data_IF_435431651390
#
_entry.id   IF_435431651390
#
_cell.length_a   1.000
_cell.length_b   1.000
_cell.length_c   1.000
_cell.angle_alpha   90.00
_cell.angle_beta   90.00
_cell.angle_gamma   90.00
#
_symmetry.space_group_name_H-M   'P 1'
#
loop_
_entity.id
_entity.type
_entity.pdbx_description
1 polymer ?
#
# COMPACT_ATOMS: atom_id res chain seq x y z
N UNK A 1 4.46 -16.71 23.96
CA UNK A 1 5.41 -15.53 23.20
C UNK A 1 6.89 -15.46 22.60
N UNK A 2 7.87 -16.72 23.48
CA UNK A 2 8.85 -17.09 23.19
C UNK A 2 8.87 -17.57 21.46
N UNK A 3 8.15 -18.06 20.55
CA UNK A 3 7.88 -18.36 19.45
C UNK A 3 7.51 -17.04 18.47
N UNK A 4 7.42 -16.17 18.72
CA UNK A 4 6.31 -14.67 18.30
C UNK A 4 7.96 -14.38 18.34
N UNK A 5 8.78 -14.37 19.27
CA UNK A 5 10.08 -13.26 19.43
C UNK A 5 11.19 -14.19 18.26
N UNK A 6 11.02 -15.46 18.21
CA UNK A 6 11.93 -16.31 17.48
C UNK A 6 11.95 -16.00 15.89
N UNK A 7 10.30 -15.76 16.03
CA UNK A 7 9.99 -15.51 14.84
C UNK A 7 10.79 -14.21 13.79
N UNK A 8 10.48 -13.13 15.28
CA UNK A 8 11.04 -11.75 14.77
C UNK A 8 12.44 -11.68 14.01
N UNK A 9 13.07 -12.77 15.23
CA UNK A 9 14.31 -12.22 14.72
C UNK A 9 15.04 -13.54 13.85
N UNK A 10 14.29 -14.27 13.64
CA UNK A 10 14.58 -15.18 12.31
C UNK A 10 13.97 -14.47 10.66
N UNK A 11 12.96 -13.45 11.00
CA UNK A 11 12.53 -12.78 10.20
C UNK A 11 13.42 -11.13 9.78
N UNK A 12 14.17 -11.23 10.94
CA UNK A 12 15.42 -9.90 10.90
C UNK A 12 16.49 -10.23 9.94
N UNK A 13 17.31 -11.78 10.47
CA UNK A 13 18.16 -11.85 9.28
C UNK A 13 17.50 -12.08 8.06
N UNK A 14 16.62 -13.05 7.82
CA UNK A 14 15.92 -13.06 6.44
C UNK A 14 15.62 -11.72 5.86
N UNK A 15 15.10 -11.12 6.28
CA UNK A 15 15.30 -9.77 5.62
C UNK A 15 15.63 -8.47 5.61
N UNK A 16 17.48 -8.56 6.65
CA UNK A 16 18.24 -8.13 6.54
C UNK A 16 18.90 -9.10 5.57
N UNK A 17 19.66 -10.02 5.47
CA UNK A 17 19.86 -10.65 4.16
C UNK A 17 19.50 -10.25 2.90
N UNK A 18 18.23 -10.13 2.56
CA UNK A 18 17.36 -9.66 1.60
C UNK A 18 17.85 -8.45 0.78
N UNK A 19 17.83 -7.24 2.31
CA UNK A 19 17.98 -5.76 2.24
C UNK A 19 19.65 -6.14 1.47
N UNK A 20 20.39 -6.51 2.28
CA UNK A 20 21.83 -6.63 1.46
C UNK A 20 22.03 -7.02 0.13
N UNK A 21 21.07 -7.64 -0.25
CA UNK A 21 22.05 -8.35 -1.34
C UNK A 21 21.09 -7.44 -2.83
N UNK A 22 19.97 -6.85 -2.43
CA UNK A 22 19.39 -5.86 -3.25
C UNK A 22 19.87 -4.49 -3.50
N UNK A 23 19.93 -4.01 -2.00
CA UNK A 23 20.77 -3.15 -1.75
C UNK A 23 22.06 -3.07 -1.39
N UNK A 24 23.26 -3.19 -1.83
CA UNK A 24 24.47 -3.33 -1.29
C UNK A 24 24.90 -2.42 -1.05
N UNK A 25 25.44 -2.15 0.22
CA UNK A 25 26.19 -1.11 1.00
C UNK A 25 27.89 -0.60 0.20
N UNK A 26 27.63 -0.18 -0.94
CA UNK A 26 28.54 0.27 -1.62
C UNK A 26 28.77 1.46 -1.74
N UNK A 27 28.11 2.76 -1.42
CA UNK A 27 27.76 3.75 -1.68
C UNK A 27 27.09 4.35 -0.32
N UNK A 28 27.73 5.85 0.33
CA UNK A 28 26.56 6.45 0.92
C UNK A 28 25.59 6.76 0.86
N UNK A 29 24.71 6.56 -0.28
CA UNK A 29 23.36 7.13 -0.62
C UNK A 29 22.55 5.39 -0.40
N UNK A 30 23.30 4.29 -0.55
CA UNK A 30 22.71 2.65 -0.63
C UNK A 30 23.14 2.53 0.81
N UNK A 31 24.07 2.68 1.62
CA UNK A 31 24.06 2.66 2.92
C UNK A 31 23.21 3.16 3.52
N UNK A 32 22.70 4.50 3.66
CA UNK A 32 21.64 5.33 4.33
C UNK A 32 20.57 4.13 3.70
N UNK A 33 20.23 4.24 2.73
CA UNK A 33 18.92 3.25 2.13
C UNK A 33 19.18 1.96 3.30
N UNK A 34 19.81 1.29 2.33
CA UNK A 34 20.01 -0.33 3.75
C UNK A 34 19.70 -0.24 5.39
N UNK A 35 20.31 1.22 5.89
CA UNK A 35 20.58 1.15 7.44
C UNK A 35 18.67 1.60 7.46
N UNK A 36 18.36 2.26 7.23
CA UNK A 36 17.21 2.81 7.05
C UNK A 36 16.32 1.28 7.24
N UNK A 37 15.47 0.96 6.15
CA UNK A 37 15.44 -0.49 6.27
C UNK A 37 15.32 -1.23 7.20
N UNK A 38 16.38 -1.55 7.31
CA UNK A 38 16.63 -2.06 8.93
C UNK A 38 16.30 -1.92 10.20
N UNK A 39 16.42 -0.16 10.36
CA UNK A 39 15.88 0.77 11.17
C UNK A 39 14.53 0.48 11.40
N UNK A 40 13.47 0.48 9.85
CA UNK A 40 12.01 0.74 9.53
C UNK A 40 11.86 -0.76 10.06
N UNK A 41 12.17 -2.44 9.94
CA UNK A 41 12.08 -3.43 10.41
C UNK A 41 11.50 -3.40 12.34
N UNK A 42 12.90 -2.97 12.84
CA UNK A 42 12.33 -2.65 14.43
C UNK A 42 10.73 -1.85 14.31
N UNK A 43 11.12 -0.66 13.67
CA UNK A 43 10.14 0.12 14.13
C UNK A 43 8.70 -0.36 13.46
N UNK A 44 8.16 -1.61 12.17
CA UNK A 44 7.08 -2.24 11.88
C UNK A 44 6.88 -2.85 12.76
N UNK A 45 7.56 -4.07 13.33
CA UNK A 45 7.33 -5.01 14.40
C UNK A 45 7.08 -3.95 15.89
N UNK A 46 7.65 -2.85 16.63
CA UNK A 46 6.62 -2.23 17.29
C UNK A 46 5.72 -2.19 17.32
N UNK A 47 4.98 -1.89 16.26
CA UNK A 47 3.93 -1.23 15.48
C UNK A 47 2.79 -2.75 15.60
N UNK A 48 3.42 -3.82 14.94
CA UNK A 48 2.93 -4.75 15.04
C UNK A 48 2.66 -5.37 16.70
N UNK A 49 3.43 -5.12 17.66
CA UNK A 49 3.49 -5.36 18.41
C UNK A 49 2.25 -4.64 20.28
N UNK A 50 2.16 -3.30 19.20
CA UNK A 50 1.43 -2.80 19.57
C UNK A 50 -0.11 -3.16 18.90
N UNK A 51 -0.39 -3.68 17.50
CA UNK A 51 -1.60 -3.97 17.29
C UNK A 51 -1.94 -4.98 17.86
N UNK A 52 -0.65 -6.10 18.21
CA UNK A 52 -1.02 -7.30 19.00
C UNK A 52 -1.81 -7.10 20.19
N UNK A 53 -1.47 -6.57 20.93
CA UNK A 53 -1.77 -5.89 22.15
C UNK A 53 -3.26 -5.59 22.21
N UNK A 54 -3.60 -4.26 21.19
CA UNK A 54 -5.09 -4.08 20.74
C UNK A 54 -5.91 -5.69 20.50
N UNK A 55 -5.17 -6.25 19.63
CA UNK A 55 -6.02 -7.04 19.12
C UNK A 55 -6.28 -8.51 20.43
N UNK A 56 -5.59 -8.48 21.71
CA UNK A 56 -5.89 -9.05 22.63
C UNK A 56 -6.95 -8.81 23.52
N UNK A 57 -7.39 -7.41 23.60
CA UNK A 57 -8.46 -6.75 24.60
C UNK A 57 -9.51 -6.30 23.73
N UNK A 58 -9.64 -6.31 22.49
CA UNK A 58 -10.73 -6.02 21.46
C UNK A 58 -10.81 -7.08 20.16
N UNK A 59 -11.84 -7.10 19.96
CA UNK A 59 -12.71 -8.12 18.80
C UNK A 59 -11.47 -7.95 17.27
N UNK A 60 -10.86 -9.21 17.25
CA UNK A 60 -10.12 -8.86 15.78
C UNK A 60 -10.58 -9.86 15.04
N UNK A 61 -10.45 -9.81 13.60
CA UNK A 61 -10.44 -10.98 12.34
C UNK A 61 -9.36 -11.61 12.61
N UNK A 62 -8.00 -11.44 13.35
CA UNK A 62 -6.75 -12.59 13.16
C UNK A 62 -7.08 -13.13 14.10
N UNK A 63 -8.27 -13.10 15.00
CA UNK A 63 -8.16 -14.08 16.18
C UNK A 63 -9.39 -15.25 15.45
N UNK A 64 -10.49 -14.38 14.71
CA UNK A 64 -11.32 -15.50 14.18
C UNK A 64 -10.74 -16.20 12.98
N UNK A 65 -9.55 -16.22 12.04
CA UNK A 65 -8.65 -16.49 11.28
C UNK A 65 -8.06 -17.81 11.91
N UNK A 66 -7.28 -17.76 13.09
CA UNK A 66 -6.41 -18.17 13.91
C UNK A 66 -7.70 -19.79 14.33
N UNK A 67 -8.43 -19.11 15.20
CA UNK A 67 -9.59 -20.36 15.96
C UNK A 67 -10.39 -20.64 14.42
N UNK A 68 -10.61 -20.34 13.69
CA UNK A 68 -10.95 -21.20 12.56
C UNK A 68 -10.00 -22.14 11.88
N UNK A 69 -9.51 -21.92 11.76
CA UNK A 69 -7.80 -22.77 11.14
C UNK A 69 -7.93 -23.88 12.03
N UNK A 70 -7.93 -23.58 13.72
CA UNK A 70 -7.48 -24.65 14.60
C UNK A 70 -8.56 -25.41 14.65
N UNK A 71 -9.78 -24.99 14.81
CA UNK A 71 -11.32 -25.67 14.87
C UNK A 71 -11.60 -26.45 13.76
N UNK A 72 -10.65 -26.62 12.63
CA UNK A 72 -11.11 -27.13 11.25
C UNK A 72 -12.37 -26.66 10.63
N UNK A 73 -12.35 -25.67 10.87
CA UNK A 73 -14.27 -24.92 10.59
C UNK A 73 -14.68 -24.98 9.01
N UNK A 74 -13.51 -25.18 8.36
CA UNK A 74 -13.97 -25.47 6.92
C UNK A 74 -13.66 -27.24 6.40
N UNK A 75 -13.05 -27.49 7.11
CA UNK A 75 -12.61 -29.34 6.94
C UNK A 75 -11.19 -29.81 7.42
N UNK A 76 -10.99 -31.35 7.25
CA UNK A 76 -9.72 -30.88 7.83
C UNK A 76 -8.02 -30.79 7.18
N UNK A 77 -8.37 -30.48 5.89
CA UNK A 77 -6.90 -30.53 4.72
C UNK A 77 -6.91 -29.13 4.75
N UNK A 78 -5.73 -29.16 4.30
CA UNK A 78 -5.16 -27.87 3.93
C UNK A 78 -6.10 -26.91 2.46
N UNK A 79 -6.21 -27.59 1.99
CA UNK A 79 -6.88 -27.08 0.82
C UNK A 79 -8.50 -26.93 0.75
N UNK A 80 -8.88 -27.59 1.92
CA UNK A 80 -10.20 -27.08 2.07
C UNK A 80 -10.88 -26.13 2.52
N UNK A 81 -9.32 -25.08 3.23
CA UNK A 81 -9.33 -23.34 3.37
C UNK A 81 -9.09 -22.80 2.34
N UNK A 82 -8.67 -23.37 1.19
CA UNK A 82 -8.81 -22.73 -0.32
C UNK A 82 -9.50 -21.59 -0.72
N UNK A 83 -9.27 -20.96 -1.51
CA UNK A 83 -10.41 -19.50 -1.68
C UNK A 83 -9.69 -18.39 -1.64
N UNK A 84 -10.66 -17.62 -2.13
CA UNK A 84 -10.01 -15.95 -2.23
C UNK A 84 -11.02 -15.05 -1.03
N UNK A 85 -9.97 -14.35 -0.47
CA UNK A 85 -10.42 -12.94 0.30
C UNK A 85 -10.33 -13.58 1.84
N UNK A 86 -10.87 -14.00 2.67
CA UNK A 86 -11.03 -14.48 4.29
C UNK A 86 -10.37 -15.69 3.91
N UNK A 87 -10.84 -17.01 2.84
CA UNK A 87 -10.32 -17.87 2.92
C UNK A 87 -9.10 -17.93 2.35
N UNK A 88 -8.62 -17.34 1.87
CA UNK A 88 -7.12 -17.45 1.27
C UNK A 88 -6.04 -17.05 2.93
N UNK A 89 -6.53 -16.06 3.60
CA UNK A 89 -5.56 -15.66 4.66
C UNK A 89 -5.81 -17.08 5.93
N UNK A 90 -6.77 -17.79 5.90
CA UNK A 90 -6.86 -19.51 6.82
C UNK A 90 -6.32 -20.27 5.58
N UNK A 91 -6.02 -20.30 4.83
CA UNK A 91 -4.99 -21.14 3.75
C UNK A 91 -3.88 -20.83 3.98
N UNK A 92 -3.10 -19.70 3.83
CA UNK A 92 -2.18 -19.29 3.48
C UNK A 92 -1.46 -19.43 5.48
N UNK A 93 -2.24 -19.30 6.51
CA UNK A 93 -1.86 -19.31 7.55
C UNK A 93 -1.94 -20.88 8.25
N UNK A 94 -2.65 -22.05 7.65
CA UNK A 94 -2.93 -23.28 7.73
C UNK A 94 -1.52 -23.95 7.61
N UNK A 95 -0.59 -24.00 7.04
CA UNK A 95 -0.08 -25.06 7.21
C UNK A 95 1.59 -25.07 8.50
N UNK A 96 1.64 -23.36 9.25
CA UNK A 96 1.76 -22.94 10.29
C UNK A 96 1.06 -23.14 11.10
N UNK A 97 0.40 -22.88 11.28
CA UNK A 97 -1.13 -23.11 12.60
C UNK A 97 -0.68 -24.59 13.03
N UNK A 98 -1.06 -25.57 12.01
CA UNK A 98 -1.63 -27.06 11.85
C UNK A 98 -0.32 -27.70 11.76
N UNK A 99 0.63 -27.60 10.39
CA UNK A 99 1.61 -28.35 10.80
C UNK A 99 3.21 -28.34 11.58
N UNK A 100 3.09 -26.62 11.68
CA UNK A 100 4.06 -25.91 12.28
C UNK A 100 3.91 -25.70 14.29
N UNK A 101 2.56 -25.97 14.23
CA UNK A 101 1.81 -25.64 16.13
C UNK A 101 2.39 -24.52 15.86
N UNK A 102 1.76 -23.16 15.08
CA UNK A 102 2.82 -21.68 15.51
C UNK A 102 1.34 -21.59 16.54
N UNK A 103 1.84 -21.32 17.51
CA UNK A 103 0.85 -20.26 18.35
C UNK A 103 -0.22 -18.50 17.60
N UNK A 104 -0.81 -18.49 18.14
CA UNK A 104 -1.50 -16.95 17.61
C UNK A 104 -0.36 -15.83 17.85
N UNK A 105 0.75 -15.59 18.77
CA UNK A 105 1.66 -14.52 18.27
C UNK A 105 2.97 -14.84 17.59
N UNK A 106 2.86 -16.68 16.66
CA UNK A 106 4.17 -16.30 16.36
C UNK A 106 3.24 -16.28 14.83
N UNK A 107 2.23 -16.63 14.29
CA UNK A 107 1.83 -16.46 13.31
C UNK A 107 1.34 -14.64 12.94
N UNK A 108 1.06 -14.21 13.87
CA UNK A 108 1.09 -12.51 14.07
C UNK A 108 1.93 -12.41 13.78
N UNK A 109 3.51 -12.61 14.04
CA UNK A 109 4.36 -12.09 13.85
C UNK A 109 5.20 -12.51 12.47
N UNK A 110 5.01 -13.68 11.66
CA UNK A 110 5.25 -13.95 10.63
C UNK A 110 4.48 -13.24 9.85
N UNK A 111 2.84 -13.06 9.85
CA UNK A 111 2.25 -12.21 9.19
C UNK A 111 3.15 -10.88 9.13
N UNK A 112 3.43 -9.99 10.06
CA UNK A 112 3.99 -8.85 10.15
C UNK A 112 5.67 -8.93 9.03
N UNK A 113 6.17 -10.04 9.17
CA UNK A 113 7.63 -10.48 8.32
C UNK A 113 6.92 -9.91 6.34
N UNK A 114 5.82 -11.04 6.63
CA UNK A 114 5.39 -10.44 5.08
C UNK A 114 4.89 -8.72 4.56
N UNK A 115 4.47 -8.22 5.60
CA UNK A 115 4.10 -6.93 5.90
C UNK A 115 5.05 -5.90 5.50
N UNK A 116 6.02 -6.36 6.27
CA UNK A 116 7.51 -5.87 5.90
C UNK A 116 8.20 -5.82 4.60
N UNK A 117 7.99 -6.85 3.54
CA UNK A 117 8.53 -7.02 2.66
C UNK A 117 7.59 -6.08 1.62
N UNK A 118 6.22 -6.28 2.03
CA UNK A 118 5.63 -4.87 0.92
C UNK A 118 6.34 -3.77 1.12
N UNK A 119 7.13 -3.03 2.68
CA UNK A 119 7.80 -2.22 2.51
C UNK A 119 8.80 -1.43 1.93
N UNK A 120 9.78 -3.31 1.64
CA UNK A 120 10.57 -3.32 0.54
C UNK A 120 10.60 -2.30 -0.77
N UNK A 121 9.83 -3.75 -0.94
CA UNK A 121 9.27 -3.10 -2.40
C UNK A 121 9.01 -1.76 -2.84
N UNK A 122 8.01 -1.32 -1.89
CA UNK A 122 7.66 0.04 -2.35
C UNK A 122 8.67 1.13 -2.08
N UNK A 123 9.57 0.75 -1.18
CA UNK A 123 10.49 2.02 -0.98
C UNK A 123 11.82 1.51 -2.54
N UNK A 124 11.92 0.39 -2.27
CA UNK A 124 12.70 0.16 -4.23
C UNK A 124 11.99 0.90 -5.28
N UNK A 125 10.58 0.73 -5.32
CA UNK A 125 9.75 1.00 -6.04
C UNK A 125 9.70 3.15 -6.24
N UNK A 126 10.09 3.71 -5.84
CA UNK A 126 9.97 4.77 -4.87
C UNK A 126 11.35 5.14 -5.57
N UNK A 127 12.19 4.45 -5.07
CA UNK A 127 13.66 5.39 -4.82
C UNK A 127 14.50 4.45 -6.26
N UNK A 128 13.76 4.00 -7.08
CA UNK A 128 14.64 3.60 -8.61
C UNK A 128 13.87 5.54 -9.49
N UNK A 129 12.75 5.83 -8.90
CA UNK A 129 12.26 6.96 -10.02
C UNK A 129 12.22 8.18 -9.38
N UNK A 130 12.47 8.32 -7.67
CA UNK A 130 12.56 9.38 -7.39
C UNK A 130 14.43 9.90 -6.86
N UNK A 131 14.81 10.51 -7.69
CA UNK A 131 15.93 10.80 -8.13
C UNK A 131 16.49 12.09 -6.55
N UNK A 132 15.95 13.15 -6.71
CA UNK A 132 15.99 14.01 -5.49
C UNK A 132 15.22 13.61 -4.02
N UNK A 133 15.64 13.59 -3.21
CA UNK A 133 15.00 13.52 -2.06
C UNK A 133 14.92 14.86 -1.44
N UNK A 134 13.36 15.09 -1.62
CA UNK A 134 12.56 16.05 -0.49
C UNK A 134 12.93 16.44 0.73
N UNK A 135 12.94 17.43 1.03
CA UNK A 135 13.52 17.80 2.87
C UNK A 135 11.68 18.46 2.87
N UNK A 136 11.32 18.36 4.15
CA UNK A 136 10.46 18.87 4.94
C UNK A 136 10.56 18.91 6.19
N UNK A 137 10.52 20.54 6.91
CA UNK A 137 11.27 20.39 7.73
C UNK A 137 12.43 20.16 8.57
N UNK A 138 13.31 20.09 7.01
CA UNK A 138 15.04 19.10 7.51
C UNK A 138 14.57 18.13 7.26
N UNK A 139 13.97 17.10 7.44
CA UNK A 139 13.49 15.74 7.33
C UNK A 139 13.27 15.34 5.61
N UNK A 140 13.82 14.22 5.27
CA UNK A 140 13.14 13.48 4.02
C UNK A 140 12.26 13.54 3.84
N UNK A 141 10.57 13.38 3.28
CA UNK A 141 9.79 13.18 3.08
C UNK A 141 9.58 11.66 2.88
N UNK A 142 10.26 11.34 1.74
CA UNK A 142 10.30 9.92 1.51
C UNK A 142 10.44 9.27 3.09
N UNK A 143 11.22 9.54 3.89
CA UNK A 143 11.63 8.70 5.24
C UNK A 143 9.99 9.66 5.81
N UNK A 144 9.92 10.26 6.03
CA UNK A 144 8.66 10.77 6.66
C UNK A 144 6.98 9.64 6.46
N UNK A 145 7.38 9.33 5.07
CA UNK A 145 6.22 8.94 4.60
C UNK A 145 5.76 6.99 4.95
N UNK A 146 7.13 6.69 4.34
CA UNK A 146 7.53 5.25 5.54
C UNK A 146 7.64 5.35 6.65
N UNK A 147 7.55 6.22 8.07
CA UNK A 147 7.04 5.99 8.94
C UNK A 147 5.96 6.85 9.51
N UNK A 148 4.77 6.83 8.71
CA UNK A 148 3.34 6.80 8.93
C UNK A 148 3.14 5.91 9.75
N UNK A 149 2.72 6.07 10.86
CA UNK A 149 2.02 4.85 11.86
C UNK A 149 1.27 3.81 11.38
N UNK A 150 0.08 4.56 10.56
CA UNK A 150 -1.04 4.04 10.09
C UNK A 150 -0.98 2.54 9.49
N UNK A 151 -0.05 2.97 8.10
CA UNK A 151 0.64 1.66 7.34
C UNK A 151 1.02 0.84 8.05
N UNK A 152 1.88 1.18 9.24
CA UNK A 152 2.43 0.03 9.36
C UNK A 152 1.48 -1.14 10.43
N UNK A 153 0.68 -0.12 11.46
CA UNK A 153 -0.34 -1.03 12.21
C UNK A 153 -1.38 -2.00 11.48
N UNK A 154 -1.55 -1.34 10.06
CA UNK A 154 -2.85 -2.02 9.42
C UNK A 154 -1.81 -3.27 8.68
N UNK A 155 -0.99 -3.11 8.76
CA UNK A 155 0.12 -4.69 7.82
C UNK A 155 1.00 -5.26 8.34
N UNK A 156 1.11 -5.07 9.90
CA UNK A 156 1.72 -5.79 10.90
C UNK A 156 0.72 -7.16 11.80
N UNK A 157 -0.09 -7.50 10.72
CA UNK A 157 -0.85 -8.35 11.78
C UNK A 157 -1.52 -10.03 11.06
N UNK A 158 -1.91 -10.78 11.39
CA UNK A 158 -2.51 -12.07 10.66
C UNK A 158 -3.78 -11.34 10.00
N UNK A 159 -3.32 -10.86 9.33
CA UNK A 159 -4.94 -11.12 8.09
C UNK A 159 -5.02 -10.12 6.81
N UNK A 160 -5.36 -9.76 6.05
CA UNK A 160 -5.45 -9.09 4.84
C UNK A 160 -4.75 -8.34 4.77
N UNK A 161 -3.97 -7.48 5.21
CA UNK A 161 -3.27 -6.08 5.12
C UNK A 161 -2.10 -6.20 5.17
N UNK A 162 -0.92 -7.68 5.43
CA UNK A 162 -0.19 -7.78 5.63
C UNK A 162 -0.02 -7.62 3.70
N UNK A 163 -0.62 -9.39 3.55
CA UNK A 163 -0.84 -9.78 2.03
C UNK A 163 -0.86 -8.50 0.89
N UNK A 164 -1.92 -7.82 1.07
CA UNK A 164 -2.40 -6.91 0.09
C UNK A 164 -1.39 -6.04 0.07
N UNK A 165 -0.40 -5.93 1.17
CA UNK A 165 0.43 -4.60 0.90
C UNK A 165 1.60 -5.13 0.26
N UNK A 166 1.98 -6.09 0.09
CA UNK A 166 2.98 -7.19 -0.29
C UNK A 166 2.84 -7.28 -1.82
N UNK A 167 1.63 -7.38 -1.89
CA UNK A 167 0.92 -7.92 -3.29
C UNK A 167 0.71 -6.31 -4.37
N UNK A 168 0.35 -5.95 -3.75
CA UNK A 168 0.41 -4.43 -4.57
C UNK A 168 1.44 -3.99 -4.27
N UNK A 169 2.77 -3.77 -3.43
CA UNK A 169 4.10 -3.12 -3.73
C UNK A 169 4.93 -3.88 -4.83
N UNK A 170 5.02 -5.70 -4.65
CA UNK A 170 5.36 -6.27 -5.61
C UNK A 170 5.22 -5.79 -7.21
N UNK A 171 3.59 -5.50 -7.08
CA UNK A 171 3.13 -5.58 -8.81
C UNK A 171 3.91 -4.16 -9.34
N UNK A 172 3.24 -3.01 -8.07
CA UNK A 172 4.36 -1.90 -8.73
C UNK A 172 6.08 -1.76 -8.93
N UNK A 173 6.20 -2.35 -8.05
CA UNK A 173 7.63 -2.47 -8.06
C UNK A 173 8.53 -3.33 -9.53
N UNK A 174 7.52 -4.47 -9.50
CA UNK A 174 7.83 -5.09 -10.89
C UNK A 174 7.54 -3.69 -12.38
N UNK A 175 6.42 -3.55 -12.47
CA UNK A 175 6.37 -2.12 -13.18
C UNK A 175 7.12 -1.52 -13.58
N UNK A 176 7.90 -0.77 -12.60
CA UNK A 176 8.99 -0.39 -13.01
C UNK A 176 10.27 -0.50 -14.16
N UNK A 177 10.12 -1.94 -14.23
CA UNK A 177 10.70 -2.62 -14.80
C UNK A 177 10.12 -4.10 -15.76
N UNK A 178 9.04 -3.85 -16.34
CA UNK A 178 7.81 -4.79 -16.72
C UNK A 178 8.70 -6.11 -17.57
N UNK A 179 9.97 -5.82 -18.26
CA UNK A 179 10.49 -6.95 -19.19
C UNK A 179 11.28 -7.83 -17.83
N UNK A 180 12.33 -7.33 -17.38
CA UNK A 180 13.04 -8.01 -16.38
C UNK A 180 12.04 -8.60 -14.70
N UNK A 181 10.98 -7.69 -14.08
CA UNK A 181 10.03 -8.26 -13.33
C UNK A 181 9.40 -8.30 -13.46
N UNK A 182 8.41 -9.52 -14.96
CA UNK A 182 7.45 -9.98 -14.97
C UNK A 182 7.36 -10.71 -13.69
N UNK A 183 8.26 -12.29 -13.28
CA UNK A 183 7.90 -12.90 -12.49
C UNK A 183 7.33 -12.01 -11.13
N UNK A 184 8.13 -11.05 -10.30
CA UNK A 184 7.59 -9.99 -9.49
C UNK A 184 6.26 -9.64 -9.74
N UNK A 185 5.84 -9.18 -10.66
CA UNK A 185 4.58 -8.46 -11.43
C UNK A 185 3.11 -9.80 -11.20
N UNK A 186 3.76 -11.17 -11.44
CA UNK A 186 2.73 -12.46 -11.25
C UNK A 186 2.42 -12.15 -10.07
N UNK A 187 3.65 -12.61 -9.22
CA UNK A 187 3.19 -13.28 -7.92
C UNK A 187 2.86 -11.65 -7.30
N UNK A 188 3.11 -10.70 -7.39
CA UNK A 188 2.32 -9.69 -6.45
C UNK A 188 0.66 -9.67 -7.18
N UNK A 189 0.42 -9.70 -8.39
CA UNK A 189 -0.73 -9.60 -8.73
C UNK A 189 -1.93 -10.96 -8.07
N UNK A 190 -0.93 -12.17 -8.33
CA UNK A 190 -1.42 -13.54 -7.83
C UNK A 190 -2.05 -13.04 -6.36
N UNK A 191 -1.39 -12.36 -5.47
CA UNK A 191 -1.24 -12.44 -3.72
C UNK A 191 -2.52 -11.37 -3.73
N UNK A 192 -2.37 -10.09 -4.79
CA UNK A 192 -3.34 -8.86 -4.70
C UNK A 192 -4.85 -9.59 -5.33
N UNK A 193 -4.93 -10.65 -5.97
CA UNK A 193 -6.33 -11.38 -6.74
C UNK A 193 -6.73 -12.38 -5.57
N UNK A 194 -6.04 -13.20 -5.06
CA UNK A 194 -6.76 -14.30 -3.88
C UNK A 194 -7.03 -13.69 -2.50
N UNK A 195 -6.26 -12.14 -2.33
CA UNK A 195 -6.63 -11.65 -0.69
C UNK A 195 -8.06 -10.36 -1.37
N UNK A 196 -8.11 -10.02 -2.71
CA UNK A 196 -8.82 -8.76 -3.10
C UNK A 196 -9.03 -8.98 -4.47
N UNK A 197 -9.81 -9.99 -4.94
CA UNK A 197 -10.18 -9.88 -6.52
C UNK A 197 -10.82 -8.26 -6.97
N UNK A 198 -11.54 -7.89 -6.02
CA UNK A 198 -12.12 -6.36 -6.86
C UNK A 198 -10.69 -5.31 -6.93
N UNK A 199 -9.69 -5.16 -5.85
CA UNK A 199 -8.72 -4.51 -5.74
C UNK A 199 -7.72 -4.87 -7.50
N UNK A 200 -7.65 -6.38 -7.48
CA UNK A 200 -6.89 -6.60 -8.53
C UNK A 200 -7.03 -5.93 -9.88
N UNK A 201 -8.68 -6.25 -9.97
CA UNK A 201 -9.04 -5.86 -11.22
C UNK A 201 -9.27 -4.44 -11.62
N UNK A 202 -9.33 -3.52 -10.41
CA UNK A 202 -9.19 -2.10 -10.37
C UNK A 202 -7.92 -1.78 -10.85
N UNK A 203 -6.67 -2.67 -10.33
CA UNK A 203 -5.49 -2.02 -10.67
C UNK A 203 -5.16 -2.94 -11.90
N UNK A 204 -5.73 -3.84 -12.67
CA UNK A 204 -5.04 -4.28 -13.78
C UNK A 204 -6.18 -3.12 -14.91
N UNK A 205 -7.36 -2.49 -14.73
CA UNK A 205 -8.07 -1.77 -15.70
C UNK A 205 -6.80 -0.37 -15.79
N UNK A 206 -6.28 0.23 -14.86
CA UNK A 206 -5.19 0.68 -14.38
C UNK A 206 -4.35 1.11 -14.87
N UNK A 207 -3.87 0.23 -15.01
CA UNK A 207 -2.31 -0.39 -15.94
C UNK A 207 -3.19 -0.43 -16.83
N UNK A 208 -3.81 -0.82 -17.70
CA UNK A 208 -4.20 -1.42 -19.14
C UNK A 208 -4.59 0.22 -19.74
N UNK A 209 -5.32 0.74 -19.01
CA UNK A 209 -5.80 2.96 -18.83
C UNK A 209 -4.20 3.16 -18.76
N UNK A 210 -3.55 3.22 -18.14
CA UNK A 210 -1.86 3.95 -18.28
C UNK A 210 -1.45 3.83 -18.86
N UNK A 211 -0.92 2.36 -19.53
CA UNK A 211 0.17 1.78 -20.62
C UNK A 211 -0.73 2.47 -22.12
N UNK A 212 -1.91 2.61 -22.08
CA UNK A 212 -2.91 3.20 -23.14
C UNK A 212 -3.07 4.43 -23.36
N UNK A 213 -2.52 5.35 -22.71
CA UNK A 213 -2.70 6.67 -22.64
C UNK A 213 -1.18 7.46 -22.44
N UNK A 214 -0.28 6.68 -22.30
CA UNK A 214 1.48 7.11 -21.99
C UNK A 214 2.04 7.35 -23.62
N UNK A 215 2.47 7.92 -23.55
CA UNK A 215 3.03 8.24 -24.60
C UNK A 215 4.76 8.29 -24.66
N UNK A 216 5.20 7.66 -23.94
CA UNK A 216 6.44 7.81 -23.13
C UNK A 216 7.08 6.90 -22.73
N UNK A 217 8.41 6.36 -22.75
CA UNK A 217 9.10 6.03 -21.61
C UNK A 217 8.60 4.12 -21.78
N UNK A 218 7.94 3.32 -23.23
CA UNK A 218 8.04 2.44 -23.19
C UNK A 218 8.23 1.93 -24.41
N UNK A 219 8.71 0.78 -24.92
CA UNK A 219 8.36 0.40 -26.34
C UNK A 219 6.75 0.07 -27.40
N UNK A 220 6.69 -0.21 -28.41
CA UNK A 220 4.95 -0.61 -28.57
C UNK A 220 4.86 -1.49 -28.63
N UNK A 221 5.68 -2.65 -28.13
CA UNK A 221 5.74 -4.34 -28.36
C UNK A 221 4.87 -4.25 -27.18
N UNK A 222 6.15 -3.48 -26.13
CA UNK A 222 5.56 -4.04 -24.60
C UNK A 222 4.16 -3.55 -23.91
N UNK A 223 4.22 -2.37 -24.58
CA UNK A 223 2.64 -1.60 -24.29
C UNK A 223 2.00 -2.20 -24.76
N UNK A 224 1.59 -3.08 -25.91
CA UNK A 224 0.87 -4.15 -26.76
C UNK A 224 0.42 -5.30 -25.74
N UNK A 225 1.48 -5.87 -25.08
CA UNK A 225 1.58 -7.05 -24.42
C UNK A 225 1.15 -7.06 -23.01
N UNK A 226 1.29 -5.39 -22.51
CA UNK A 226 1.09 -5.35 -21.01
C UNK A 226 -0.74 -5.35 -21.03
N UNK A 227 -1.46 -4.32 -22.08
CA UNK A 227 -2.53 -3.92 -22.24
C UNK A 227 -3.19 -5.73 -22.48
N UNK A 228 -2.89 -6.11 -23.80
CA UNK A 228 -3.53 -7.34 -24.36
C UNK A 228 -3.63 -8.37 -22.98
N UNK A 229 -2.38 -8.72 -22.03
CA UNK A 229 -2.47 -9.39 -20.88
C UNK A 229 -3.23 -8.50 -19.88
N UNK A 230 -3.31 -7.77 -19.38
CA UNK A 230 -4.18 -6.99 -18.34
C UNK A 230 -5.59 -6.98 -18.65
N UNK A 231 -5.95 -6.54 -19.77
CA UNK A 231 -7.19 -7.18 -20.85
C UNK A 231 -7.64 -8.40 -20.68
N UNK A 232 -6.66 -9.41 -20.56
CA UNK A 232 -7.33 -10.98 -20.52
C UNK A 232 -7.32 -11.39 -19.31
N UNK A 233 -6.20 -11.10 -18.30
CA UNK A 233 -6.28 -10.66 -17.03
C UNK A 233 -7.81 -10.96 -16.25
N UNK A 234 -8.09 -9.48 -16.79
CA UNK A 234 -9.60 -8.44 -16.46
C UNK A 234 -10.76 -9.56 -16.74
N UNK A 235 -10.58 -10.28 -18.10
CA UNK A 235 -11.83 -11.03 -18.13
C UNK A 235 -12.07 -12.24 -17.27
N UNK A 236 -10.71 -12.84 -16.87
CA UNK A 236 -10.85 -14.05 -16.27
C UNK A 236 -11.16 -13.59 -14.29
N UNK A 237 -10.51 -12.28 -14.12
CA UNK A 237 -10.93 -12.39 -12.82
C UNK A 237 -12.64 -11.98 -12.66
N UNK A 238 -13.01 -10.92 -13.36
CA UNK A 238 -14.53 -10.09 -13.58
C UNK A 238 -15.36 -11.22 -13.13
N UNK A 239 -15.81 -12.61 -13.94
CA UNK A 239 -16.69 -13.55 -12.66
C UNK A 239 -16.47 -13.76 -11.43
N UNK A 240 -15.46 -13.81 -10.90
CA UNK A 240 -15.01 -13.99 -9.78
C UNK A 240 -15.36 -12.66 -8.96
N UNK A 241 -14.96 -11.24 -9.60
CA UNK A 241 -15.52 -10.12 -8.73
C UNK A 241 -17.10 -10.30 -9.17
N UNK A 242 -17.74 -10.32 -9.93
CA UNK A 242 -19.27 -10.18 -10.11
C UNK A 242 -20.20 -11.81 -8.79
N UNK A 243 -19.36 -12.89 -9.12
CA UNK A 243 -19.86 -13.83 -7.66
C UNK A 243 -19.75 -13.15 -6.44
N UNK A 244 -18.16 -12.33 -5.98
CA UNK A 244 -17.95 -11.76 -4.23
C UNK A 244 -18.63 -10.57 -4.60
N UNK A 245 -19.00 -9.65 -5.52
CA UNK A 245 -19.86 -8.86 -5.08
C UNK A 245 -21.78 -9.23 -4.87
N UNK A 246 -21.69 -10.19 -5.83
CA UNK A 246 -23.35 -10.97 -5.25
C UNK A 246 -23.16 -11.78 -3.73
N UNK A 247 -22.01 -12.31 -3.53
CA UNK A 247 -21.68 -13.15 -2.09
C UNK A 247 -21.74 -12.46 -1.01
N UNK A 248 -21.18 -10.70 -1.59
CA UNK A 248 -20.99 -10.05 -0.16
C UNK A 248 -22.55 -9.19 0.46
N UNK A 249 -23.18 -8.95 -0.92
CA UNK A 249 -24.53 -8.64 -0.51
C UNK A 249 -25.12 -9.59 0.29
N UNK A 250 -24.76 -11.28 -0.05
CA UNK A 250 -25.53 -12.16 0.57
C UNK A 250 -25.20 -12.63 2.22
N UNK A 251 -24.01 -12.52 2.58
CA UNK A 251 -22.99 -12.23 3.71
C UNK A 251 -23.94 -10.80 4.67
N UNK A 252 -23.81 -9.98 3.68
CA UNK A 252 -24.49 -8.76 4.48
C UNK A 252 -25.93 -8.67 5.08
N UNK A 253 -26.66 -9.40 3.70
CA UNK A 253 -28.23 -9.71 4.68
C UNK A 253 -28.38 -10.22 5.39
N UNK A 254 -27.18 -11.83 5.37
CA UNK A 254 -27.07 -12.18 6.94
C UNK A 254 -26.26 -11.80 8.06
N UNK A 255 -25.22 -11.08 7.99
CA UNK A 255 -25.03 -10.21 8.72
C UNK A 255 -25.69 -9.09 9.29
N UNK A 256 -26.66 -8.61 8.03
CA UNK A 256 -27.91 -7.54 8.16
C UNK A 256 -29.13 -7.87 8.99
N UNK A 257 -29.58 -8.96 9.09
CA UNK A 257 -29.83 -9.47 11.06
C UNK A 257 -29.51 -9.20 11.84
N UNK A 258 -27.88 -9.36 12.22
CA UNK A 258 -27.14 -8.65 13.24
C UNK A 258 -26.60 -7.58 13.25
N UNK A 259 -26.89 -6.96 11.91
CA UNK A 259 -26.43 -5.60 12.19
C UNK A 259 -27.61 -4.21 12.60
N UNK A 260 -29.14 -4.88 12.89
CA UNK A 260 -29.64 -4.37 13.64
C UNK A 260 -29.17 -4.28 15.37
N UNK A 261 -28.58 -4.97 15.51
CA UNK A 261 -28.29 -5.76 17.08
C UNK A 261 -26.12 -4.94 17.21
N UNK A 262 -25.67 -4.96 16.11
CA UNK A 262 -24.51 -4.21 15.87
C UNK A 262 -24.41 -2.70 16.05
N UNK A 263 -25.84 -2.51 15.08
CA UNK A 263 -25.81 -0.61 15.03
C UNK A 263 -26.21 -0.33 16.40
N UNK A 264 -27.03 -1.35 17.28
CA UNK A 264 -27.69 -0.59 18.68
C UNK A 264 -26.26 -0.76 19.64
N UNK A 265 -24.98 -1.52 19.49
CA UNK A 265 -24.18 -1.35 19.97
C UNK A 265 -23.05 -0.51 19.88
N UNK A 266 -22.77 -0.01 18.24
CA UNK A 266 -22.00 1.04 17.41
C UNK A 266 -22.59 2.11 17.82
N UNK A 267 -23.84 2.58 17.83
CA UNK A 267 -24.62 3.30 18.24
C UNK A 267 -24.10 4.30 19.88
N UNK A 268 -24.06 3.32 20.77
CA UNK A 268 -22.95 4.13 21.77
C UNK A 268 -21.73 4.34 21.90
N UNK A 269 -21.21 4.18 20.73
CA UNK A 269 -19.62 4.84 20.33
C UNK A 269 -19.69 6.24 19.11
N UNK A 270 -20.08 7.50 19.94
CA UNK A 270 -20.72 8.48 19.44
C UNK A 270 -19.84 9.25 18.48
N UNK A 271 -19.21 8.91 17.84
CA UNK A 271 -18.49 9.26 16.99
C UNK A 271 -18.28 8.69 15.44
N UNK A 272 -19.50 7.69 15.54
CA UNK A 272 -19.83 7.06 13.68
C UNK A 272 -20.70 8.06 12.90
N UNK A 273 -20.16 8.76 12.20
CA UNK A 273 -20.38 9.65 11.06
C UNK A 273 -21.15 8.60 10.18
N UNK A 274 -22.59 8.82 10.02
CA UNK A 274 -22.65 8.01 8.74
C UNK A 274 -22.97 8.22 7.51
N UNK A 275 -21.78 7.91 6.51
CA UNK A 275 -21.51 8.35 5.02
C UNK A 275 -22.52 7.66 3.93
N UNK A 276 -23.80 6.82 4.43
CA UNK A 276 -24.54 6.33 3.42
C UNK A 276 -24.87 7.65 3.04
N UNK A 277 -25.24 8.72 3.56
CA UNK A 277 -25.93 9.58 2.37
C UNK A 277 -25.14 10.55 1.85
N UNK A 278 -24.27 10.53 2.34
CA UNK A 278 -22.96 11.34 1.52
C UNK A 278 -22.76 11.04 -0.15
N UNK A 279 -22.45 12.43 -1.04
CA UNK A 279 -22.35 12.50 -2.50
C UNK A 279 -21.16 11.40 -2.41
N UNK A 280 -20.79 11.11 -3.74
CA UNK A 280 -19.79 10.64 -4.33
C UNK A 280 -18.04 11.18 -3.86
N UNK A 281 -18.23 12.81 -4.21
CA UNK A 281 -17.10 13.18 -4.15
C UNK A 281 -16.95 13.41 -2.29
N UNK A 282 -17.31 13.63 -1.41
CA UNK A 282 -18.22 13.26 0.01
C UNK A 282 -17.40 12.06 0.45
N UNK A 283 -17.91 10.76 -0.09
CA UNK A 283 -17.71 9.49 -0.22
C UNK A 283 -15.84 9.66 -0.12
N UNK A 284 -15.27 9.99 -0.90
CA UNK A 284 -14.31 9.74 -1.00
C UNK A 284 -13.63 10.82 -0.52
N UNK A 285 -13.57 11.84 -0.28
CA UNK A 285 -12.92 12.76 1.08
C UNK A 285 -12.78 12.39 2.24
N UNK A 286 -13.91 11.95 2.63
CA UNK A 286 -14.42 11.01 4.29
C UNK A 286 -12.95 9.80 4.18
N UNK A 287 -13.26 9.19 3.48
CA UNK A 287 -12.32 7.84 3.11
C UNK A 287 -10.94 8.40 2.97
N UNK A 288 -10.21 8.90 2.08
CA UNK A 288 -9.03 9.75 2.03
C UNK A 288 -8.89 10.22 3.52
N UNK A 289 -9.35 11.02 4.06
CA UNK A 289 -8.86 12.48 5.07
C UNK A 289 -9.23 12.23 6.10
N UNK A 290 -10.93 11.88 7.06
CA UNK A 290 -11.34 11.81 8.12
C UNK A 290 -10.84 10.05 8.19
N UNK A 291 -10.72 10.28 9.94
CA UNK A 291 -11.00 11.49 10.95
C UNK A 291 -9.80 12.12 11.13
N UNK A 292 -10.68 13.73 11.49
CA UNK A 292 -9.91 14.57 12.06
C UNK A 292 -10.48 14.95 13.42
N UNK A 293 -9.73 15.42 14.13
CA UNK A 293 -9.43 15.64 15.30
C UNK A 293 -10.70 16.07 16.25
N UNK A 294 -11.93 16.03 15.16
CA UNK A 294 -13.12 16.62 15.68
C UNK A 294 -13.92 14.90 16.01
N UNK A 295 -13.41 14.03 14.81
CA UNK A 295 -14.07 12.96 14.61
C UNK A 295 -13.64 11.75 15.43
N UNK A 296 -12.42 11.69 16.22
CA UNK A 296 -11.92 10.58 16.64
C UNK A 296 -11.75 10.50 17.77
N UNK A 297 -12.69 9.83 18.58
CA UNK A 297 -12.68 9.35 20.17
C UNK A 297 -11.18 8.65 20.55
N UNK A 298 -10.52 8.81 21.62
CA UNK A 298 -9.59 7.82 21.99
C UNK A 298 -7.84 8.26 21.48
N UNK A 299 -7.22 7.45 22.01
CA UNK A 299 -5.74 7.63 21.54
C UNK A 299 -5.10 7.22 20.18
N UNK A 300 -5.58 5.96 19.65
CA UNK A 300 -5.26 5.40 18.36
C UNK A 300 -6.01 6.69 17.21
N UNK A 301 -7.50 7.33 17.84
CA UNK A 301 -8.03 8.10 16.74
C UNK A 301 -7.72 9.82 16.53
N UNK A 302 -6.68 10.18 18.03
CA UNK A 302 -5.64 11.07 17.49
C UNK A 302 -4.48 10.93 16.67
N UNK A 303 -3.69 9.95 17.32
CA UNK A 303 -2.65 9.58 16.04
C UNK A 303 -2.82 9.79 14.31
N UNK A 304 -3.93 9.26 14.47
CA UNK A 304 -4.43 8.86 12.90
C UNK A 304 -5.31 10.14 12.37
N UNK A 305 -5.52 10.99 13.32
CA UNK A 305 -5.94 12.27 12.32
C UNK A 305 -4.51 13.41 13.00
N UNK A 306 -3.34 13.05 12.85
CA UNK A 306 -2.76 14.01 12.39
C UNK A 306 -1.90 13.38 11.78
N UNK A 307 -1.76 12.04 10.92
CA UNK A 307 -1.46 11.70 9.85
C UNK A 307 -2.46 11.88 8.67
N UNK A 308 -3.83 11.69 9.06
CA UNK A 308 -4.78 12.36 8.42
C UNK A 308 -4.86 13.68 6.94
N UNK A 309 -4.40 14.71 8.85
CA UNK A 309 -4.43 16.43 8.45
C UNK A 309 -2.46 16.13 7.70
N UNK A 310 -1.54 15.81 8.21
CA UNK A 310 -0.59 15.83 7.25
C UNK A 310 -1.00 15.31 5.92
N UNK A 311 -1.39 14.39 5.21
CA UNK A 311 -1.62 13.83 4.12
C UNK A 311 -2.58 14.69 3.22
N UNK A 312 -3.64 15.82 4.14
CA UNK A 312 -4.35 16.44 3.64
C UNK A 312 -3.79 17.97 3.26
N UNK A 313 -2.73 18.27 3.67
CA UNK A 313 -2.01 19.34 4.12
C UNK A 313 -0.90 18.95 2.15
N UNK A 314 -0.20 17.77 2.49
CA UNK A 314 0.19 17.65 1.41
C UNK A 314 -0.13 17.55 -0.07
N UNK A 315 -1.74 17.13 -0.08
CA UNK A 315 -2.36 17.20 -1.14
C UNK A 315 -2.73 18.59 -1.73
N UNK A 316 -2.94 19.13 -0.81
CA UNK A 316 -3.43 20.44 -1.10
C UNK A 316 -1.93 21.30 -1.86
N UNK A 317 -0.87 20.89 -1.10
CA UNK A 317 0.27 21.50 -1.65
C UNK A 317 0.70 21.09 -2.96
N UNK A 318 0.32 19.70 -3.23
CA UNK A 318 0.58 19.35 -4.58
C UNK A 318 -0.33 19.78 -5.54
N UNK A 319 -1.44 19.93 -5.31
CA UNK A 319 -2.62 20.51 -6.05
C UNK A 319 -2.39 21.88 -6.68
N UNK A 320 -2.52 22.92 -5.67
CA UNK A 320 -2.11 24.20 -5.80
C UNK A 320 -0.15 24.44 -6.25
N UNK A 321 0.75 23.64 -6.25
CA UNK A 321 1.90 23.69 -7.35
C UNK A 321 1.78 23.03 -8.75
N UNK A 322 0.22 22.50 -9.00
CA UNK A 322 -0.18 22.21 -10.24
C UNK A 322 0.18 20.77 -10.54
N UNK A 323 -0.28 19.95 -9.63
CA UNK A 323 0.04 18.30 -9.75
C UNK A 323 -0.48 17.74 -10.28
N UNK A 324 -1.74 18.53 -10.13
CA UNK A 324 -3.17 18.04 -11.18
C UNK A 324 -2.32 18.06 -12.70
N UNK A 325 -2.14 18.93 -13.43
CA UNK A 325 -1.14 18.93 -14.82
C UNK A 325 -0.36 18.12 -14.86
N UNK A 326 0.55 18.20 -13.95
CA UNK A 326 1.17 16.35 -13.61
C UNK A 326 0.96 15.36 -14.11
N UNK A 327 -0.31 14.91 -13.77
CA UNK A 327 -0.96 13.54 -13.37
C UNK A 327 -1.33 13.17 -14.98
N UNK A 328 -1.88 13.89 -16.10
CA UNK A 328 -2.10 13.90 -17.18
C UNK A 328 -0.93 14.26 -18.32
N UNK A 329 -0.12 14.56 -17.61
CA UNK A 329 1.55 14.85 -18.65
C UNK A 329 2.18 13.81 -18.02
N UNK A 330 1.71 13.06 -16.93
CA UNK A 330 2.88 11.49 -16.33
C UNK A 330 3.12 11.05 -17.49
N UNK A 331 4.36 10.09 -16.97
CA UNK A 331 4.43 8.89 -17.73
C UNK A 331 3.31 7.92 -17.21
N UNK A 332 3.78 6.63 -17.80
CA UNK A 332 2.70 5.25 -17.45
C UNK A 332 2.62 5.10 -16.00
N UNK A 333 3.87 4.92 -15.44
CA UNK A 333 3.76 4.43 -13.90
C UNK A 333 3.48 5.77 -13.26
N UNK A 334 3.36 7.10 -13.36
CA UNK A 334 2.22 8.05 -12.96
C UNK A 334 0.55 7.83 -13.05
N UNK A 335 0.27 7.82 -14.43
CA UNK A 335 -0.83 7.21 -14.75
C UNK A 335 -1.56 5.65 -14.11
N UNK A 336 -0.76 5.23 -13.98
CA UNK A 336 -1.07 3.89 -13.59
C UNK A 336 -0.96 4.11 -12.05
N UNK A 337 -0.41 4.45 -11.31
CA UNK A 337 -0.73 4.56 -10.23
C UNK A 337 -1.98 6.06 -9.53
N UNK A 338 -2.45 7.12 -9.92
CA UNK A 338 -3.29 7.62 -10.09
C UNK A 338 -4.43 7.36 -10.30
N UNK A 339 -4.89 6.12 -11.57
CA UNK A 339 -6.09 5.58 -12.17
C UNK A 339 -6.09 4.80 -10.65
N UNK A 340 -4.86 3.60 -10.72
CA UNK A 340 -5.57 2.92 -9.14
C UNK A 340 -5.91 3.77 -8.27
N UNK A 341 -4.71 4.48 -7.71
CA UNK A 341 -5.60 5.10 -6.14
C UNK A 341 -7.04 5.70 -6.59
N UNK A 342 -7.32 6.31 -7.40
CA UNK A 342 -8.81 7.44 -7.46
C UNK A 342 -9.80 5.95 -7.44
N UNK A 343 -9.64 5.01 -8.56
CA UNK A 343 -10.60 3.92 -8.72
C UNK A 343 -10.81 3.32 -7.53
N UNK A 344 -9.70 2.61 -6.93
CA UNK A 344 -9.87 1.51 -6.21
C UNK A 344 -10.65 2.76 -4.56
N UNK A 345 -9.56 3.78 -4.86
CA UNK A 345 -10.39 4.97 -3.45
C UNK A 345 -12.22 5.15 -3.30
N UNK A 346 -12.34 5.18 -4.59
CA UNK A 346 -14.22 5.32 -5.35
C UNK A 346 -14.39 3.97 -4.78
N UNK A 347 -13.89 2.92 -5.26
CA UNK A 347 -14.51 1.34 -5.17
C UNK A 347 -14.79 1.08 -3.91
N UNK A 348 -13.40 0.94 -2.68
CA UNK A 348 -13.82 1.02 -1.44
C UNK A 348 -14.81 2.28 -0.26
N UNK A 349 -14.60 3.39 -0.53
CA UNK A 349 -15.41 4.52 -0.35
C UNK A 349 -16.85 3.83 -0.34
N UNK A 350 -17.55 3.43 -1.47
CA UNK A 350 -18.74 2.83 -1.78
C UNK A 350 -18.44 2.04 -0.79
N UNK A 351 -18.12 0.38 -0.45
CA UNK A 351 -18.13 -0.47 0.11
C UNK A 351 -17.78 -0.10 1.86
N UNK A 352 -17.43 0.82 1.99
CA UNK A 352 -16.63 1.53 3.55
C UNK A 352 -17.94 2.08 3.86
N UNK A 353 -18.97 1.41 4.30
CA UNK A 353 -20.00 1.69 5.50
C UNK A 353 -19.58 2.36 7.09
N UNK A 354 -18.42 2.29 7.52
CA UNK A 354 -17.81 2.61 8.90
C UNK A 354 -16.34 2.98 8.82
N UNK A 355 -15.84 4.33 9.26
CA UNK A 355 -14.80 4.97 9.48
C UNK A 355 -13.46 4.58 9.63
N UNK A 356 -13.93 3.33 10.20
CA UNK A 356 -12.57 2.67 10.68
C UNK A 356 -12.46 1.43 9.96
N UNK A 357 -13.34 0.73 8.56
CA UNK A 357 -12.65 -0.21 7.87
C UNK A 357 -12.06 0.88 7.05
N UNK A 358 -12.37 2.04 6.28
CA UNK A 358 -12.10 3.20 5.50
C UNK A 358 -10.52 3.35 6.02
N UNK A 359 -10.09 4.06 7.14
CA UNK A 359 -8.78 3.92 7.72
C UNK A 359 -8.02 2.41 7.22
N UNK A 360 -8.63 1.80 7.37
CA UNK A 360 -7.63 0.46 7.25
C UNK A 360 -7.05 0.50 5.69
N UNK A 361 -8.30 0.36 4.96
CA UNK A 361 -7.91 0.29 3.70
C UNK A 361 -7.30 1.53 2.72
N UNK A 362 -7.69 2.18 3.22
CA UNK A 362 -6.98 3.39 2.76
C UNK A 362 -5.51 3.55 2.67
N UNK A 363 -4.72 3.00 4.25
CA UNK A 363 -3.45 3.11 3.80
C UNK A 363 -2.74 2.53 3.01
N UNK A 364 -3.04 1.11 2.34
CA UNK A 364 -2.70 0.28 1.53
C UNK A 364 -2.66 1.21 0.45
N UNK A 365 -3.62 2.08 -0.05
CA UNK A 365 -3.85 3.04 -1.54
C UNK A 365 -2.85 3.94 -1.40
N UNK A 366 -2.69 4.83 -0.31
CA UNK A 366 -2.61 5.86 0.02
C UNK A 366 -0.68 6.10 -0.76
N UNK A 367 -0.06 5.00 -0.52
CA UNK A 367 1.42 4.88 -0.94
C UNK A 367 1.39 4.82 -2.21
N UNK A 368 -0.05 4.59 -3.32
CA UNK A 368 0.27 4.94 -4.59
C UNK A 368 0.78 6.36 -5.03
N UNK A 369 -0.74 7.46 -3.98
CA UNK A 369 -0.59 8.92 -4.48
C UNK A 369 0.70 9.44 -3.68
N UNK A 370 1.16 8.87 -2.45
CA UNK A 370 2.62 9.16 -2.01
C UNK A 370 3.78 9.67 -2.95
N UNK A 371 3.55 8.33 -3.77
CA UNK A 371 4.61 8.19 -4.89
C UNK A 371 4.91 9.01 -5.74
N UNK A 372 3.40 9.45 -6.32
CA UNK A 372 3.09 10.48 -7.25
C UNK A 372 3.65 11.89 -6.68
N UNK A 373 3.72 12.16 -5.80
CA UNK A 373 4.02 13.60 -4.76
C UNK A 373 5.38 13.57 -4.98
N UNK A 374 5.84 12.43 -4.66
CA UNK A 374 7.10 12.72 -4.72
C UNK A 374 8.34 12.38 -5.68
N UNK A 375 7.02 11.78 -6.21
CA UNK A 375 7.97 11.73 -8.11
C UNK A 375 7.98 13.14 -8.68
N UNK A 376 6.68 13.87 -8.38
CA UNK A 376 6.57 15.23 -8.93
C UNK A 376 7.34 16.41 -8.24
N UNK A 377 7.70 16.09 -7.19
CA UNK A 377 8.37 17.08 -6.38
C UNK A 377 9.92 16.81 -6.99
N UNK A 378 10.35 15.04 -6.97
CA UNK A 378 11.55 15.12 -7.53
C UNK A 378 11.71 15.85 -9.19
N UNK A 379 11.03 15.64 -10.02
CA UNK A 379 10.84 15.89 -11.13
C UNK A 379 10.45 17.40 -11.63
N UNK A 380 10.41 18.42 -10.56
CA UNK A 380 10.46 19.68 -10.99
C UNK A 380 11.97 20.45 -10.18
N UNK A 381 12.32 19.70 -9.12
CA UNK A 381 13.65 19.85 -8.87
C UNK A 381 14.92 19.73 -9.90
N UNK A 382 14.30 18.72 -10.87
CA UNK A 382 15.05 18.17 -12.25
C UNK A 382 15.22 19.29 -13.36
N UNK A 383 14.02 19.61 -13.72
CA UNK A 383 13.79 20.68 -14.27
C UNK A 383 14.70 21.84 -13.85
N UNK A 384 14.66 22.41 -12.61
CA UNK A 384 15.36 23.60 -11.98
C UNK A 384 16.91 23.56 -11.81
N UNK A 385 17.49 22.31 -11.70
CA UNK A 385 18.36 21.97 -11.44
C UNK A 385 19.13 21.89 -13.24
N UNK A 386 18.48 20.99 -14.28
CA UNK A 386 18.94 21.54 -15.32
C UNK A 386 19.06 23.37 -16.10
N UNK A 387 18.02 24.06 -15.97
CA UNK A 387 18.14 25.35 -16.15
C UNK A 387 19.28 26.01 -15.69
N UNK A 388 19.43 25.47 -13.94
CA UNK A 388 21.01 25.91 -13.60
C UNK A 388 22.25 25.60 -14.29
N UNK A 389 22.24 24.25 -14.53
CA UNK A 389 23.68 23.91 -15.12
C UNK A 389 23.62 24.25 -16.56
N UNK A 390 22.60 24.57 -17.35
CA UNK A 390 22.39 25.67 -18.63
C UNK A 390 22.99 27.26 -18.41
N UNK A 391 22.29 27.59 -17.18
CA UNK A 391 22.85 29.20 -17.15
C UNK A 391 24.24 29.17 -16.70
N UNK A 392 24.73 28.12 -15.46
CA UNK A 392 26.51 27.71 -15.38
C UNK A 392 27.25 27.74 -16.97
N UNK A 393 26.87 27.09 -17.51
CA UNK A 393 27.09 26.42 -19.13
C UNK A 393 27.63 27.83 -19.42
N UNK A 394 26.32 28.60 -19.96
CA UNK A 394 26.19 29.87 -20.96
C UNK A 394 26.98 30.74 -20.08
N UNK A 395 27.31 31.39 -18.94
CA UNK A 395 28.16 32.29 -17.90
C UNK A 395 29.48 31.79 -18.12
N UNK A 396 30.02 30.42 -18.43
CA UNK A 396 31.72 29.78 -18.70
C UNK A 396 31.75 30.24 -20.04
N UNK A 397 30.94 29.75 -20.38
CA UNK A 397 31.39 29.79 -22.18
C UNK A 397 31.13 32.06 -22.55
N UNK A 398 30.76 32.64 -22.09
CA UNK A 398 30.85 33.75 -22.52
C UNK A 398 31.83 34.79 -21.49
N UNK A 399 32.22 34.12 -20.07
CA UNK A 399 33.57 34.40 -19.50
C UNK A 399 34.94 33.92 -20.51
N UNK A 400 35.03 32.74 -21.09
CA UNK A 400 36.35 32.48 -22.19
C UNK A 400 36.16 33.32 -23.17
N UNK A 401 34.36 33.47 -23.53
CA UNK A 401 35.10 34.65 -25.08
C UNK A 401 35.69 36.05 -24.41
N UNK A 402 35.21 36.53 -23.36
CA UNK A 402 35.79 37.75 -23.16
C UNK A 402 37.49 37.54 -22.52
N UNK A 403 38.05 36.22 -22.30
CA UNK A 403 39.51 36.20 -22.02
C UNK A 403 40.15 36.07 -23.28
N UNK A 404 39.98 35.91 -24.46
CA UNK A 404 40.42 35.40 -25.68
C UNK A 404 40.66 36.80 -26.62
N UNK A 405 39.87 37.74 -26.41
CA UNK A 405 40.72 38.88 -27.23
C UNK A 405 41.18 40.03 -26.37
N UNK A 406 42.32 39.81 -27.24
CA UNK A 406 43.30 40.84 -26.47
C UNK A 406 43.09 42.26 -26.93
#
# INVERSE_FOLDING_TARGET
>A
MLYGIFIIVLGYFIAGAYIDKIIPARSPKSLESNVFLKRLYFYHFFLSAVYYTYALFESSDSKFYYRKVIEDYRGPGWFDFYGVSTRFIEFTGYPFIKYLGFSYEAIMALFSIFGFFGFIYFYLFFQEKVVFKERFFGYNLLTIFFLLPNLHFWSGSFGKGSFIFLGISMFFYGLNNVQKRWIIIIIGGLITYHIRPHIMFVILASTAIGFAFSTRGVGWGTRFAVIVISVGAFFFVYQDVLALVGVEEGEELQEGLDLAHRAKELSKATSGVDIRDYSLPEKVFTFLYRPLFFDAPGFLGIVVSFENVFLLLITLYFIVKGGVLYLLRGDFLIKTAFFSFITVSIALAQISGNLGIAIRQKSQVMMLFLFIILKFLSDKKMVQYKKWVSKKKRSQARAEIYHVTP
#
